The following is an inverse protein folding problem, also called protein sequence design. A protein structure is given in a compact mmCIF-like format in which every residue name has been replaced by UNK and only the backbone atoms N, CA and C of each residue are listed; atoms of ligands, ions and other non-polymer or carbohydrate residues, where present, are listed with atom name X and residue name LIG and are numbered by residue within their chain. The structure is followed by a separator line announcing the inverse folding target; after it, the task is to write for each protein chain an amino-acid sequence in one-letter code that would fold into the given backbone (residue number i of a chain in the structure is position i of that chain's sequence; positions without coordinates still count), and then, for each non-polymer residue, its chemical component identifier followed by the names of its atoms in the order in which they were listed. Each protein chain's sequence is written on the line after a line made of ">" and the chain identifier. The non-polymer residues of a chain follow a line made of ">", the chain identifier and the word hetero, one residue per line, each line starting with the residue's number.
data_IF_486493556767
#
_entry.id   IF_486493556767
#
_cell.length_a   1.000
_cell.length_b   1.000
_cell.length_c   1.000
_cell.angle_alpha   90.00
_cell.angle_beta   90.00
_cell.angle_gamma   90.00
#
_symmetry.space_group_name_H-M   'P 1'
#
loop_
_entity.id
_entity.type
_entity.pdbx_description
1 polymer ?
#
# COMPACT_ATOMS: atom_id res chain seq x y z
N UNK A 1 -9.91 8.27 -10.88
CA UNK A 1 -8.72 8.92 -10.92
C UNK A 1 -8.43 8.41 -12.51
N UNK A 2 -7.93 9.22 -13.35
CA UNK A 2 -7.95 9.71 -15.04
C UNK A 2 -6.81 8.27 -15.42
N UNK A 3 -7.62 7.33 -16.11
CA UNK A 3 -7.02 6.00 -17.15
C UNK A 3 -6.65 6.55 -18.37
N UNK A 4 -6.32 8.17 -18.86
CA UNK A 4 -5.92 8.30 -20.14
C UNK A 4 -4.72 8.53 -19.62
N UNK A 5 -3.77 8.51 -18.87
CA UNK A 5 -2.63 8.80 -19.21
C UNK A 5 -1.45 7.96 -19.18
N UNK A 6 -1.41 6.62 -19.33
CA UNK A 6 -0.63 5.95 -19.66
C UNK A 6 -1.27 5.30 -20.70
N UNK A 7 -2.40 5.84 -21.82
CA UNK A 7 -1.88 5.68 -23.23
C UNK A 7 -1.31 6.31 -24.31
N UNK A 8 -0.61 7.99 -23.21
CA UNK A 8 -0.04 8.56 -23.54
C UNK A 8 1.39 8.99 -23.61
N UNK A 9 1.66 7.86 -23.07
CA UNK A 9 3.08 7.32 -22.59
C UNK A 9 3.24 6.55 -23.26
N UNK A 10 2.71 5.44 -23.78
CA UNK A 10 2.79 4.70 -24.57
C UNK A 10 3.03 4.89 -26.09
N UNK A 11 2.05 6.00 -26.49
CA UNK A 11 2.17 6.71 -27.88
C UNK A 11 3.55 7.20 -27.70
N UNK A 12 4.11 7.93 -26.84
CA UNK A 12 5.50 8.41 -26.92
C UNK A 12 6.86 7.25 -26.98
N UNK A 13 6.18 5.91 -27.21
CA UNK A 13 7.09 5.34 -27.38
C UNK A 13 7.43 4.53 -26.33
N UNK A 14 6.81 4.68 -25.30
CA UNK A 14 7.65 3.76 -23.98
C UNK A 14 6.87 2.68 -23.50
N UNK A 15 7.60 1.52 -23.36
CA UNK A 15 6.82 0.60 -22.81
C UNK A 15 6.14 0.33 -21.56
N UNK A 16 5.43 0.13 -21.00
CA UNK A 16 4.41 0.14 -19.88
C UNK A 16 4.07 -1.37 -19.36
N UNK A 17 4.37 -1.64 -18.34
CA UNK A 17 3.62 -2.77 -17.68
C UNK A 17 2.66 -2.45 -16.96
N UNK A 18 1.58 -2.55 -16.75
CA UNK A 18 0.58 -2.62 -15.75
C UNK A 18 0.12 -3.75 -15.02
N UNK A 19 0.50 -3.57 -13.98
CA UNK A 19 0.31 -4.60 -12.96
C UNK A 19 -1.22 -4.09 -11.90
N UNK A 20 -1.99 -4.78 -11.90
CA UNK A 20 -3.24 -4.83 -11.59
C UNK A 20 -4.35 -5.62 -11.61
N UNK A 21 -5.41 -5.81 -10.71
CA UNK A 21 -6.42 -6.66 -10.57
C UNK A 21 -7.12 -7.20 -12.05
N UNK A 22 -7.17 -5.66 -12.62
CA UNK A 22 -8.59 -5.91 -13.02
C UNK A 22 -7.54 -5.64 -14.87
N UNK A 23 -8.18 -6.65 -16.17
CA UNK A 23 -7.49 -6.18 -17.19
C UNK A 23 -8.34 -4.87 -18.13
N UNK A 24 -7.77 -3.92 -18.32
CA UNK A 24 -8.64 -2.80 -19.03
C UNK A 24 -8.09 -3.54 -20.06
N UNK A 25 -8.96 -2.74 -21.19
CA UNK A 25 -9.11 -3.00 -22.59
C UNK A 25 -8.32 -1.70 -23.31
N UNK A 26 -6.81 -1.61 -23.55
CA UNK A 26 -5.78 -0.81 -24.29
C UNK A 26 -5.90 -1.51 -25.56
N UNK A 27 -6.02 -0.59 -26.50
CA UNK A 27 -5.33 -1.00 -28.22
C UNK A 27 -3.83 -0.30 -28.10
N UNK A 28 -2.97 -0.90 -27.53
CA UNK A 28 -1.66 -0.31 -28.02
C UNK A 28 -0.74 -1.25 -27.65
N UNK A 29 0.19 -1.33 -28.53
CA UNK A 29 1.43 -2.93 -28.49
C UNK A 29 2.36 -2.55 -27.12
N UNK A 30 2.40 -1.55 -27.16
CA UNK A 30 4.04 -1.05 -26.09
C UNK A 30 2.86 -0.79 -24.58
N UNK A 31 1.89 -1.43 -24.78
CA UNK A 31 1.15 -1.85 -22.92
C UNK A 31 1.17 -3.19 -23.25
N UNK A 32 1.64 -3.70 -21.89
CA UNK A 32 1.34 -4.92 -21.66
C UNK A 32 0.71 -5.44 -19.83
N UNK A 33 0.28 -6.16 -19.82
CA UNK A 33 -0.96 -6.55 -18.05
C UNK A 33 -0.24 -7.34 -17.46
N UNK A 34 -0.49 -7.58 -16.12
CA UNK A 34 0.44 -8.50 -15.41
C UNK A 34 -1.00 -8.30 -14.66
N UNK A 35 -2.29 -9.37 -14.50
CA UNK A 35 -3.64 -9.02 -14.23
C UNK A 35 -3.55 -10.10 -12.59
N UNK A 36 -3.60 -9.53 -11.87
CA UNK A 36 -3.87 -10.23 -10.47
C UNK A 36 -5.48 -10.32 -9.91
N UNK A 37 -5.92 -10.86 -10.57
CA UNK A 37 -7.41 -11.10 -10.04
C UNK A 37 -7.86 -11.58 -9.01
N UNK A 38 -7.08 -12.18 -8.25
CA UNK A 38 -7.67 -12.81 -7.31
C UNK A 38 -7.70 -11.81 -6.21
N UNK A 39 -6.76 -10.94 -6.35
CA UNK A 39 -6.85 -9.66 -5.24
C UNK A 39 -7.79 -9.72 -4.88
N UNK A 40 -8.95 -9.33 -5.20
CA UNK A 40 -10.32 -8.98 -4.76
C UNK A 40 -11.18 -9.78 -3.78
N UNK A 41 -10.83 -11.19 -4.50
CA UNK A 41 -11.02 -12.39 -3.65
C UNK A 41 -10.60 -12.16 -2.17
N UNK A 42 -9.51 -12.15 -2.79
CA UNK A 42 -8.41 -12.39 -0.76
C UNK A 42 -9.17 -10.71 0.18
N UNK A 43 -8.77 -9.62 -0.60
CA UNK A 43 -9.94 -8.76 0.70
C UNK A 43 -11.02 -9.38 0.75
N UNK A 44 -12.17 -9.34 -0.48
CA UNK A 44 -13.51 -9.73 0.27
C UNK A 44 -13.55 -10.68 1.54
N UNK A 45 -12.52 -11.84 1.63
CA UNK A 45 -12.63 -13.19 2.30
C UNK A 45 -12.36 -12.68 3.72
N UNK A 46 -11.54 -11.71 3.95
CA UNK A 46 -11.17 -11.36 5.29
C UNK A 46 -12.42 -9.79 5.84
N UNK A 47 -13.34 -9.55 4.68
CA UNK A 47 -14.43 -8.76 4.94
C UNK A 47 -14.45 -7.82 6.18
N UNK A 48 -13.42 -7.12 6.33
CA UNK A 48 -13.04 -6.27 7.26
C UNK A 48 -14.03 -4.77 7.62
N UNK A 49 -15.12 -4.67 6.35
CA UNK A 49 -15.61 -3.43 6.54
C UNK A 49 -16.91 -4.38 7.47
N UNK A 50 -17.16 -5.46 6.62
CA UNK A 50 -18.37 -6.08 7.35
C UNK A 50 -18.15 -6.26 8.89
N UNK A 51 -17.01 -6.64 9.44
CA UNK A 51 -16.59 -7.23 10.68
C UNK A 51 -16.83 -5.86 11.55
N UNK A 52 -16.16 -4.70 11.05
CA UNK A 52 -16.34 -3.49 12.02
C UNK A 52 -17.98 -3.21 12.00
N UNK A 53 -18.54 -3.34 10.98
CA UNK A 53 -20.07 -3.17 11.18
C UNK A 53 -20.61 -4.08 12.11
N UNK A 54 -20.31 -5.38 12.20
CA UNK A 54 -21.04 -6.01 12.95
C UNK A 54 -20.29 -5.56 14.30
N UNK A 55 -19.42 -4.97 14.54
CA UNK A 55 -18.85 -4.06 16.09
C UNK A 55 -18.20 -5.57 16.94
N UNK A 56 -17.57 -6.15 15.90
CA UNK A 56 -15.97 -7.00 16.62
C UNK A 56 -14.72 -6.07 16.96
N UNK A 57 -14.01 -7.09 18.27
CA UNK A 57 -13.63 -5.91 19.16
C UNK A 57 -11.65 -5.81 18.17
N UNK A 58 -11.65 -4.45 18.28
CA UNK A 58 -10.66 -3.67 17.18
C UNK A 58 -9.30 -4.87 17.05
N UNK A 59 -9.01 -5.40 17.92
CA UNK A 59 -7.78 -6.25 18.29
C UNK A 59 -7.98 -7.49 16.96
N UNK A 60 -9.09 -7.93 17.22
CA UNK A 60 -9.77 -8.89 16.37
C UNK A 60 -9.03 -8.67 14.70
N UNK A 61 -9.91 -7.23 14.63
CA UNK A 61 -10.01 -6.50 13.32
C UNK A 61 -8.51 -6.50 12.92
N UNK A 62 -7.73 -5.80 13.83
CA UNK A 62 -6.43 -5.70 13.29
C UNK A 62 -5.58 -7.15 12.41
N UNK A 63 -5.88 -7.91 13.36
CA UNK A 63 -5.71 -9.16 13.33
C UNK A 63 -5.82 -9.77 12.09
N UNK A 64 -7.39 -9.83 11.61
CA UNK A 64 -7.42 -10.37 10.45
C UNK A 64 -7.30 -9.27 9.34
N UNK A 65 -7.19 -7.95 9.65
CA UNK A 65 -6.78 -6.96 8.57
C UNK A 65 -4.47 -7.30 8.02
N UNK A 66 -4.16 -7.59 8.61
CA UNK A 66 -2.90 -8.09 8.60
C UNK A 66 -2.41 -9.68 8.17
N UNK A 67 -3.63 -10.33 8.64
CA UNK A 67 -3.52 -11.58 7.94
C UNK A 67 -4.34 -11.70 6.07
N UNK A 68 -4.35 -10.83 6.66
CA UNK A 68 -5.34 -10.35 4.43
C UNK A 68 -4.01 -9.75 3.53
N UNK A 69 -3.66 -8.83 4.65
CA UNK A 69 -2.26 -8.37 4.26
C UNK A 69 -1.22 -9.18 3.53
N UNK A 70 -1.14 -9.82 4.74
CA UNK A 70 0.47 -11.22 4.25
C UNK A 70 -0.12 -12.07 3.04
N UNK A 71 -1.52 -12.44 2.79
CA UNK A 71 -1.97 -13.42 1.86
C UNK A 71 -2.22 -12.84 0.69
N UNK A 72 -2.46 -11.24 0.78
CA UNK A 72 -2.49 -10.37 -0.30
C UNK A 72 -0.64 -10.45 -0.86
N UNK A 73 0.30 -10.13 -0.17
CA UNK A 73 1.62 -9.74 -0.58
C UNK A 73 1.96 -10.96 -1.15
N UNK A 74 1.71 -12.34 -0.41
CA UNK A 74 2.22 -13.71 -1.12
C UNK A 74 1.43 -13.72 -2.63
N UNK A 75 0.86 -13.60 -2.44
CA UNK A 75 -0.31 -13.91 -3.81
C UNK A 75 0.28 -12.97 -4.78
N UNK A 76 0.88 -11.36 -4.69
CA UNK A 76 1.09 -10.57 -5.48
C UNK A 76 2.73 -11.13 -5.79
N UNK A 77 3.67 -11.29 -4.85
CA UNK A 77 4.71 -11.69 -5.11
C UNK A 77 4.96 -12.97 -5.67
N UNK A 78 4.29 -14.07 -5.38
CA UNK A 78 4.18 -15.68 -6.00
C UNK A 78 3.83 -15.37 -7.54
N UNK A 79 3.16 -14.62 -7.75
CA UNK A 79 2.47 -14.53 -8.77
C UNK A 79 3.28 -14.95 -10.35
N UNK A 80 3.37 -15.39 -11.17
CA UNK A 80 4.63 -16.18 -11.86
C UNK A 80 4.71 -15.20 -12.78
N UNK A 81 4.39 -14.17 -13.48
CA UNK A 81 4.70 -13.16 -14.28
C UNK A 81 5.43 -12.06 -12.95
N UNK A 82 4.84 -11.52 -11.94
CA UNK A 82 5.45 -11.06 -10.89
C UNK A 82 7.13 -11.70 -10.65
N UNK A 83 7.08 -12.83 -10.62
CA UNK A 83 8.28 -13.47 -10.48
C UNK A 83 9.28 -13.51 -11.42
N UNK A 84 8.88 -13.66 -12.80
CA UNK A 84 9.50 -13.57 -13.85
C UNK A 84 10.29 -11.72 -14.14
N UNK A 85 9.48 -10.57 -13.87
CA UNK A 85 9.60 -9.20 -13.91
C UNK A 85 10.72 -9.44 -12.63
N UNK A 86 11.16 -10.26 -11.72
CA UNK A 86 11.87 -10.02 -10.19
C UNK A 86 12.91 -10.54 -11.18
N UNK A 87 13.01 -11.85 -11.97
CA UNK A 87 14.35 -12.43 -12.24
C UNK A 87 15.15 -11.27 -12.70
N UNK A 88 14.57 -10.22 -13.04
CA UNK A 88 15.57 -8.81 -14.01
C UNK A 88 16.00 -9.27 -15.29
N UNK A 89 15.26 -9.91 -15.79
CA UNK A 89 15.76 -10.32 -17.72
C UNK A 89 15.42 -8.98 -18.36
N UNK A 90 14.53 -8.28 -17.75
CA UNK A 90 14.02 -6.92 -18.13
C UNK A 90 14.65 -5.49 -17.50
N UNK A 91 15.48 -4.53 -18.61
CA UNK A 91 15.42 -2.84 -17.22
C UNK A 91 14.28 -2.76 -17.06
N UNK A 92 14.22 -1.99 -16.00
CA UNK A 92 12.82 -1.24 -15.42
C UNK A 92 13.64 -0.33 -15.02
N UNK A 93 13.16 0.99 -16.19
CA UNK A 93 13.72 2.21 -15.63
C UNK A 93 13.29 3.08 -14.68
N UNK A 94 11.32 3.02 -15.00
CA UNK A 94 10.66 3.89 -13.69
C UNK A 94 9.89 3.05 -12.92
N UNK A 95 9.05 2.54 -11.92
CA UNK A 95 8.85 1.46 -11.28
C UNK A 95 7.34 3.09 -10.76
N UNK A 96 6.18 2.29 -10.69
CA UNK A 96 4.90 3.24 -9.53
C UNK A 96 4.33 2.33 -9.14
N UNK A 97 4.17 2.76 -7.63
CA UNK A 97 3.18 2.23 -6.62
C UNK A 97 2.39 2.66 -5.80
N UNK A 98 1.23 2.25 -5.78
CA UNK A 98 0.55 2.48 -4.87
C UNK A 98 1.21 2.22 -3.51
N UNK A 99 1.17 3.67 -2.44
CA UNK A 99 1.74 3.44 -1.21
C UNK A 99 0.57 3.36 -0.21
N UNK A 100 0.41 2.15 -0.10
CA UNK A 100 -0.23 1.15 1.06
C UNK A 100 0.53 1.00 2.12
N UNK A 101 1.43 0.20 1.52
CA UNK A 101 2.24 -0.45 2.65
C UNK A 101 3.77 -0.58 1.77
N UNK A 102 5.10 -0.88 2.69
CA UNK A 102 6.23 -0.80 2.41
C UNK A 102 6.97 -1.70 0.89
N UNK A 103 6.10 -2.62 0.81
CA UNK A 103 6.33 -3.53 -0.17
C UNK A 103 6.35 -3.57 -1.61
N UNK A 104 5.69 -2.13 -2.15
CA UNK A 104 6.55 -1.21 -3.22
C UNK A 104 7.72 -1.59 -2.87
N UNK A 105 8.18 -0.30 -2.36
CA UNK A 105 9.84 -0.23 -1.98
C UNK A 105 10.76 -1.32 -2.46
N UNK A 106 10.29 -2.40 -1.70
CA UNK A 106 11.06 -4.32 -1.72
C UNK A 106 10.39 -4.25 -2.97
N UNK A 107 9.95 -3.99 -3.39
CA UNK A 107 9.47 -4.45 -5.25
C UNK A 107 10.63 -3.82 -5.99
N UNK A 108 10.59 -1.96 -5.87
CA UNK A 108 11.15 -1.46 -6.84
C UNK A 108 12.46 -1.27 -6.77
N UNK A 109 13.09 -1.55 -5.19
CA UNK A 109 14.70 -2.07 -5.16
C UNK A 109 15.06 -3.28 -5.49
N UNK A 110 14.30 -4.01 -5.72
CA UNK A 110 14.48 -5.74 -6.49
C UNK A 110 14.97 -5.31 -7.65
N UNK A 111 13.97 -4.56 -8.62
CA UNK A 111 14.23 -4.32 -9.79
C UNK A 111 14.72 -3.63 -9.96
N UNK A 112 15.98 -2.93 -9.38
CA UNK A 112 16.97 -1.48 -9.21
C UNK A 112 16.45 -0.71 -10.44
N UNK A 113 14.98 -0.43 -9.97
CA UNK A 113 14.75 0.75 -11.03
C UNK A 113 14.47 2.15 -9.98
N UNK A 114 14.56 3.56 -10.43
CA UNK A 114 13.72 4.58 -9.97
C UNK A 114 13.03 4.45 -9.26
N UNK A 115 11.86 4.90 -8.16
CA UNK A 115 10.56 4.07 -8.18
C UNK A 115 9.99 5.84 -7.45
N UNK A 116 8.44 5.58 -8.24
CA UNK A 116 7.82 6.55 -7.28
C UNK A 116 6.55 5.80 -6.69
N UNK A 117 6.59 6.81 -5.54
CA UNK A 117 4.73 6.32 -4.59
C UNK A 117 3.92 7.03 -4.98
N UNK A 118 2.79 6.45 -4.88
CA UNK A 118 1.48 7.35 -5.28
C UNK A 118 0.39 6.71 -4.21
N UNK A 119 0.23 7.94 -3.61
CA UNK A 119 -1.07 7.87 -2.49
C UNK A 119 -2.54 8.06 -3.06
N UNK A 120 -3.22 7.61 -2.84
CA UNK A 120 -5.19 7.62 -3.49
C UNK A 120 -5.75 8.45 -2.40
N UNK A 121 -5.02 8.69 -1.09
CA UNK A 121 -6.17 8.83 -0.32
C UNK A 121 -4.72 9.76 1.06
N UNK A 122 -5.34 10.14 2.09
CA UNK A 122 -4.68 10.83 3.04
C UNK A 122 -3.61 10.28 3.29
N UNK A 123 -2.25 10.53 3.52
CA UNK A 123 -1.09 9.73 3.72
C UNK A 123 -1.09 9.35 4.92
N UNK A 124 -0.84 8.38 5.96
CA UNK A 124 -0.73 8.41 7.29
C UNK A 124 0.41 8.86 7.85
N UNK A 125 0.69 8.92 9.17
CA UNK A 125 1.69 9.41 9.70
C UNK A 125 3.06 9.18 9.40
N UNK A 126 3.52 7.82 9.68
CA UNK A 126 4.55 7.26 9.16
C UNK A 126 4.75 7.36 7.50
N UNK A 127 3.92 7.45 6.89
CA UNK A 127 4.03 8.28 5.19
C UNK A 127 4.59 9.30 5.53
N UNK A 128 4.26 10.23 5.70
CA UNK A 128 4.46 11.66 5.84
C UNK A 128 6.24 11.51 6.63
N UNK A 129 5.97 11.04 7.78
CA UNK A 129 7.88 10.85 8.29
C UNK A 129 8.58 10.31 7.50
N UNK A 130 8.25 9.00 6.56
CA UNK A 130 9.07 8.21 5.51
C UNK A 130 9.85 9.33 4.43
N UNK A 131 9.13 10.21 4.23
CA UNK A 131 9.06 10.96 2.80
C UNK A 131 9.93 12.51 3.86
N UNK A 132 9.97 12.38 4.67
CA UNK A 132 10.60 13.76 5.87
C UNK A 132 9.80 15.22 5.62
N UNK A 133 8.40 14.54 5.47
CA UNK A 133 7.34 15.95 6.14
C UNK A 133 7.41 15.98 7.77
N UNK A 134 6.98 17.26 7.90
CA UNK A 134 7.12 17.38 9.16
C UNK A 134 5.48 16.84 9.73
N UNK A 135 5.61 16.25 10.62
CA UNK A 135 4.46 15.75 11.54
C UNK A 135 3.97 15.80 12.87
N UNK A 136 2.68 15.71 13.00
CA UNK A 136 2.38 15.91 14.34
C UNK A 136 1.14 14.81 14.51
N UNK A 137 1.13 13.90 15.81
CA UNK A 137 0.06 12.60 15.70
C UNK A 137 -1.02 13.58 16.26
N UNK A 138 -1.67 15.36 16.57
CA UNK A 138 -2.59 15.64 17.11
C UNK A 138 -3.33 16.18 15.26
N UNK A 139 -1.67 16.27 14.28
CA UNK A 139 -2.25 16.66 12.57
C UNK A 139 -2.83 16.15 12.02
N UNK A 140 -1.73 14.66 12.41
CA UNK A 140 -1.74 13.37 11.32
C UNK A 140 -2.76 12.30 12.02
N UNK A 141 -3.44 11.85 13.03
CA UNK A 141 -3.82 11.29 13.51
C UNK A 141 -3.99 9.66 12.87
N UNK A 142 -3.48 8.71 13.87
CA UNK A 142 -3.32 7.31 13.13
C UNK A 142 -4.71 7.13 12.66
N UNK A 143 -4.69 6.56 11.36
CA UNK A 143 -6.26 6.43 10.40
C UNK A 143 -7.20 5.26 11.46
N UNK A 144 -6.60 4.71 12.14
CA UNK A 144 -7.30 3.67 12.94
C UNK A 144 -8.39 3.90 14.17
N UNK A 145 -7.88 5.62 14.79
CA UNK A 145 -8.10 5.92 15.81
C UNK A 145 -9.55 7.47 15.41
N UNK A 146 -10.50 7.47 15.50
CA UNK A 146 -11.78 8.35 15.54
C UNK A 146 -11.55 9.60 16.18
N UNK A 147 -10.54 10.76 15.82
CA UNK A 147 -10.72 12.12 16.24
C UNK A 147 -11.33 13.03 15.59
N UNK A 148 -11.50 14.12 16.89
CA UNK A 148 -12.92 14.91 16.21
C UNK A 148 -12.04 16.02 15.22
N UNK A 149 -12.51 16.93 14.63
CA UNK A 149 -11.68 18.21 13.56
C UNK A 149 -10.88 18.89 14.68
N UNK A 150 -11.71 19.23 16.19
CA UNK A 150 -10.97 20.17 17.00
C UNK A 150 -11.02 19.53 18.12
N UNK A 151 -9.91 18.31 17.97
CA UNK A 151 -9.76 17.12 19.24
C UNK A 151 -9.41 17.89 20.31
N UNK A 152 -10.47 18.02 21.64
CA UNK A 152 -9.98 18.26 23.12
C UNK A 152 -8.70 17.50 23.60
N UNK A 153 -7.92 18.74 25.20
CA UNK A 153 -6.80 18.59 25.65
C UNK A 153 -6.38 16.94 25.64
N UNK A 154 -8.09 15.87 26.11
CA UNK A 154 -7.99 14.73 26.30
C UNK A 154 -7.89 13.67 25.05
N UNK A 155 -8.15 14.30 24.16
CA UNK A 155 -8.42 13.60 22.88
C UNK A 155 -6.90 13.34 22.27
N UNK A 156 -6.39 14.97 22.21
CA UNK A 156 -5.13 14.77 21.94
C UNK A 156 -4.08 14.10 22.79
N UNK A 157 -4.19 13.97 24.03
CA UNK A 157 -3.21 12.99 24.98
C UNK A 157 -3.39 11.87 24.44
N UNK A 158 -4.53 10.88 24.52
CA UNK A 158 -4.81 9.70 23.75
C UNK A 158 -4.61 9.46 22.39
N UNK A 159 -4.85 10.74 21.23
CA UNK A 159 -3.79 9.68 20.14
C UNK A 159 -2.45 10.08 20.29
N UNK A 160 -2.05 10.92 20.79
CA UNK A 160 -0.50 11.35 21.30
C UNK A 160 0.31 9.87 21.96
N UNK A 161 -0.63 9.28 22.88
CA UNK A 161 0.33 8.05 23.57
C UNK A 161 -0.05 6.76 22.40
N UNK A 162 -1.21 6.88 22.30
CA UNK A 162 -1.37 6.00 20.88
C UNK A 162 -0.58 5.46 19.85
N UNK A 163 -0.16 7.14 19.50
CA UNK A 163 1.02 7.35 17.96
C UNK A 163 2.11 6.51 18.59
N UNK A 164 2.92 6.99 20.37
CA UNK A 164 4.10 6.52 21.19
C UNK A 164 4.09 4.72 21.08
N UNK A 165 2.36 4.50 21.46
CA UNK A 165 2.52 3.03 21.96
C UNK A 165 2.89 2.59 20.54
N UNK A 166 2.41 2.97 19.33
CA UNK A 166 2.06 2.22 17.78
C UNK A 166 3.83 2.35 17.61
N UNK A 167 4.86 3.69 17.46
CA UNK A 167 5.69 3.29 16.92
C UNK A 167 6.73 2.28 18.06
N UNK A 168 6.69 2.58 19.21
CA UNK A 168 6.74 1.19 20.07
C UNK A 168 6.76 -0.06 19.44
N UNK A 169 5.53 -0.36 18.96
CA UNK A 169 5.17 -1.93 18.61
C UNK A 169 5.94 -1.94 17.08
N UNK A 170 5.93 -0.94 15.94
CA UNK A 170 6.69 -1.20 14.83
C UNK A 170 8.22 -0.96 14.93
N UNK A 171 8.58 -0.26 15.92
CA UNK A 171 10.40 -0.48 16.23
C UNK A 171 10.23 -1.69 16.64
N UNK A 172 10.01 -2.24 17.91
CA UNK A 172 10.38 -3.26 18.32
C UNK A 172 9.91 -4.92 18.19
N UNK A 173 9.00 -4.60 17.58
CA UNK A 173 7.93 -5.91 16.85
C UNK A 173 7.54 -6.54 15.88
N UNK A 174 8.08 -5.08 14.63
CA UNK A 174 7.92 -5.29 13.39
C UNK A 174 9.02 -5.47 12.65
N UNK A 175 9.70 -4.26 13.23
CA UNK A 175 11.21 -4.25 12.28
C UNK A 175 12.28 -4.80 12.57
N UNK A 176 12.27 -6.00 13.82
CA UNK A 176 13.48 -7.14 13.55
C UNK A 176 12.68 -7.78 13.01
N UNK A 177 11.42 -8.34 12.48
CA UNK A 177 11.40 -9.32 11.74
C UNK A 177 11.23 -9.22 10.38
N UNK A 178 11.87 -7.92 9.62
CA UNK A 178 11.75 -7.55 8.46
C UNK A 178 13.44 -7.20 8.40
N UNK A 179 14.24 -7.51 8.71
CA UNK A 179 15.33 -8.07 8.65
C UNK A 179 16.15 -9.46 8.02
#
# INVERSE_FOLDING_TARGET
>A
MSFGKHSELAKRGHKITLIQPNKIIENNENISHIVLSESYKIFSEHNIFSRLGNGESIVTILLTEMEGFIEFIEYQLSHPEVQELMKGNKKVDLFFSEFLTNFGFALGSKLNASMIGIVSMDASINCHTLFGNPTHPIMYPNNDLETSSAPTFKERMITTFFWILFQFVVEFIFSPVQQ
#
